data_IF_891204685902
#
_entry.id   IF_891204685902
#
_cell.length_a   1.000
_cell.length_b   1.000
_cell.length_c   1.000
_cell.angle_alpha   90.00
_cell.angle_beta   90.00
_cell.angle_gamma   90.00
#
_symmetry.space_group_name_H-M   'P 1'
#
loop_
_entity.id
_entity.type
_entity.pdbx_description
1 polymer ?
#
# COMPACT_ATOMS: atom_id res chain seq x y z
N UNK A 1 6.59 -8.39 16.07
CA UNK A 1 5.65 -9.15 16.08
C UNK A 1 5.12 -9.41 17.51
N UNK A 2 4.55 -8.22 17.68
CA UNK A 2 3.26 -8.03 18.77
C UNK A 2 2.08 -8.53 18.72
N UNK A 3 1.58 -9.80 17.84
CA UNK A 3 0.58 -10.59 18.08
C UNK A 3 0.62 -11.57 19.09
N UNK A 4 2.29 -12.16 19.09
CA UNK A 4 2.50 -13.80 19.58
C UNK A 4 2.23 -13.28 21.46
N UNK A 5 2.68 -11.74 21.21
CA UNK A 5 2.83 -11.37 22.74
C UNK A 5 1.64 -10.84 23.70
N UNK A 6 0.62 -10.54 22.62
CA UNK A 6 -0.67 -10.37 22.91
C UNK A 6 -1.56 -11.96 23.45
N UNK A 7 -1.68 -12.49 22.11
CA UNK A 7 -2.23 -13.29 22.04
C UNK A 7 -2.44 -14.91 21.79
N UNK A 8 -1.36 -15.20 23.04
CA UNK A 8 -0.02 -17.13 22.47
C UNK A 8 -0.82 -17.89 22.29
N UNK A 9 -2.24 -17.86 22.69
CA UNK A 9 -3.10 -19.42 22.42
C UNK A 9 -3.88 -19.42 21.27
N UNK A 10 -3.53 -17.83 20.21
CA UNK A 10 -4.22 -17.70 18.90
C UNK A 10 -3.12 -17.81 17.53
N UNK A 11 -3.63 -18.46 17.01
CA UNK A 11 -2.93 -18.78 15.36
C UNK A 11 -3.21 -17.98 14.24
N UNK A 12 -2.37 -17.50 13.71
CA UNK A 12 -2.85 -16.28 12.59
C UNK A 12 -2.31 -16.98 11.32
N UNK A 13 -3.26 -17.36 10.44
CA UNK A 13 -2.72 -17.93 8.67
C UNK A 13 -2.89 -16.62 8.06
N UNK A 14 -1.96 -16.00 7.28
CA UNK A 14 -2.09 -14.84 6.53
C UNK A 14 -2.00 -15.75 5.17
N UNK A 15 -3.26 -14.73 4.46
CA UNK A 15 -2.93 -15.54 2.72
C UNK A 15 -3.61 -14.51 1.87
N UNK A 16 -2.38 -14.18 0.84
CA UNK A 16 -2.81 -12.96 0.23
C UNK A 16 -3.23 -13.45 -1.00
N UNK A 17 -4.11 -12.30 -1.65
CA UNK A 17 -5.07 -12.75 -3.12
C UNK A 17 -5.66 -11.29 -3.61
N UNK A 18 -6.27 -11.61 -5.02
CA UNK A 18 -5.98 -10.20 -5.79
C UNK A 18 -8.27 -10.96 -6.08
N UNK A 19 -7.96 -12.14 -5.70
CA UNK A 19 -9.70 -13.03 -5.82
C UNK A 19 -10.70 -12.57 -4.46
N UNK A 20 -11.94 -11.91 -4.78
CA UNK A 20 -12.35 -12.42 -3.71
C UNK A 20 -12.70 -13.39 -3.24
N UNK A 21 -12.97 -13.35 -1.95
CA UNK A 21 -12.57 -14.59 -0.96
C UNK A 21 -14.21 -14.73 -0.79
N UNK A 22 -14.81 -16.05 -1.09
CA UNK A 22 -15.66 -16.99 -0.70
C UNK A 22 -16.07 -17.16 0.65
N UNK A 23 -16.46 -16.80 1.35
CA UNK A 23 -16.44 -17.58 2.83
C UNK A 23 -17.30 -18.52 3.11
N UNK A 24 -18.01 -19.68 1.83
CA UNK A 24 -18.68 -20.53 2.21
C UNK A 24 -17.63 -21.36 1.62
N UNK A 25 -17.00 -20.96 0.84
CA UNK A 25 -15.82 -22.12 0.50
C UNK A 25 -14.74 -22.31 0.85
N UNK A 26 -14.17 -20.64 1.73
CA UNK A 26 -12.98 -21.25 2.08
C UNK A 26 -13.02 -21.02 4.00
N UNK A 27 -12.20 -21.42 4.66
CA UNK A 27 -12.02 -21.16 6.22
C UNK A 27 -11.59 -20.03 6.49
N UNK A 28 -11.61 -18.65 5.77
CA UNK A 28 -11.74 -17.51 6.21
C UNK A 28 -12.57 -16.98 7.21
N UNK A 29 -11.96 -16.58 8.35
CA UNK A 29 -12.10 -15.48 9.15
C UNK A 29 -12.67 -14.40 9.20
N UNK A 30 -11.53 -13.88 8.40
CA UNK A 30 -12.11 -11.95 8.07
C UNK A 30 -11.15 -11.82 6.68
N UNK A 31 -11.08 -10.92 5.97
CA UNK A 31 -10.68 -10.34 4.94
C UNK A 31 -10.47 -9.00 5.33
N UNK A 32 -9.10 -8.24 4.91
CA UNK A 32 -8.46 -6.80 4.75
C UNK A 32 -8.76 -6.51 2.98
N UNK A 33 -9.54 -5.60 2.88
CA UNK A 33 -10.27 -5.54 1.66
C UNK A 33 -10.02 -3.56 1.23
N UNK A 34 -10.08 -3.33 -0.23
CA UNK A 34 -9.99 -2.01 -0.60
C UNK A 34 -11.46 -1.72 -1.09
N UNK A 35 -11.59 -1.04 -0.45
CA UNK A 35 -13.47 -0.25 -0.73
C UNK A 35 -14.27 -1.16 -0.05
N UNK A 36 -15.56 -0.12 0.55
CA UNK A 36 -16.69 -0.46 1.22
C UNK A 36 -17.61 -1.54 0.54
N UNK A 37 -17.69 -1.39 -0.94
CA UNK A 37 -18.57 -2.18 -1.51
C UNK A 37 -18.10 -3.16 -2.02
N UNK A 38 -17.00 -3.84 -1.75
CA UNK A 38 -16.29 -5.35 -2.01
C UNK A 38 -17.03 -6.14 -1.06
N UNK A 39 -17.47 -6.03 -0.29
CA UNK A 39 -18.40 -6.93 0.85
C UNK A 39 -19.24 -6.49 1.19
N UNK A 40 -20.89 -5.90 0.41
CA UNK A 40 -21.78 -5.60 0.56
C UNK A 40 -22.35 -6.24 2.37
N UNK A 41 -22.72 -7.60 2.07
CA UNK A 41 -23.25 -8.45 3.10
C UNK A 41 -22.51 -8.89 4.71
N UNK A 42 -21.33 -8.66 4.15
CA UNK A 42 -20.19 -8.81 5.98
C UNK A 42 -20.50 -7.48 6.77
N UNK A 43 -20.31 -7.61 8.25
CA UNK A 43 -19.76 -6.94 8.91
C UNK A 43 -18.37 -6.17 8.67
N UNK A 44 -18.39 -5.18 9.24
CA UNK A 44 -16.98 -4.45 8.78
C UNK A 44 -16.81 -3.54 9.32
N UNK A 45 -15.20 -2.90 9.76
CA UNK A 45 -15.04 -1.83 10.00
C UNK A 45 -13.96 -1.16 9.45
N UNK A 46 -14.32 0.20 9.21
CA UNK A 46 -12.97 1.12 8.15
C UNK A 46 -11.79 1.14 8.95
N UNK A 47 -10.68 0.67 8.49
CA UNK A 47 -9.64 1.16 8.93
C UNK A 47 -8.75 2.14 8.87
N UNK A 48 -8.29 2.62 7.09
CA UNK A 48 -7.82 3.84 7.07
C UNK A 48 -7.92 4.17 5.83
N UNK A 49 -7.45 5.24 5.13
CA UNK A 49 -7.30 5.82 3.47
C UNK A 49 -5.89 5.98 3.72
N UNK A 50 -5.03 5.10 2.58
CA UNK A 50 -3.60 5.40 2.85
C UNK A 50 -3.43 6.58 1.52
N UNK A 51 -2.18 7.25 1.04
CA UNK A 51 -1.82 7.83 0.26
C UNK A 51 -0.49 7.43 -0.78
N UNK A 52 -0.54 8.01 -2.27
CA UNK A 52 0.68 7.46 -2.29
C UNK A 52 1.70 8.70 -2.68
N UNK A 53 2.76 8.59 -2.67
CA UNK A 53 4.07 9.43 -2.56
C UNK A 53 4.96 8.91 -3.68
N UNK A 54 5.24 9.26 -4.41
CA UNK A 54 6.75 9.44 -4.99
C UNK A 54 7.53 9.18 -4.85
N UNK A 55 8.44 7.86 -4.90
CA UNK A 55 9.47 7.32 -4.33
C UNK A 55 10.55 6.98 -5.38
N UNK A 56 11.75 6.56 -5.02
CA UNK A 56 13.14 6.09 -5.05
C UNK A 56 13.94 6.11 -4.63
N UNK A 57 14.84 4.24 -4.63
CA UNK A 57 16.08 4.26 -4.03
C UNK A 57 17.39 5.20 -4.17
N UNK A 58 17.58 5.32 -3.05
CA UNK A 58 19.55 6.18 -3.79
C UNK A 58 20.17 5.70 -4.81
N UNK A 59 19.94 4.03 -4.90
CA UNK A 59 20.75 3.56 -5.96
C UNK A 59 20.07 3.73 -8.10
N UNK A 60 18.61 4.30 -7.56
CA UNK A 60 18.07 4.77 -8.71
C UNK A 60 18.54 6.35 -8.99
N UNK A 61 18.53 6.97 -7.97
CA UNK A 61 19.04 8.66 -8.01
C UNK A 61 20.53 8.65 -8.19
N UNK A 62 21.68 7.71 -8.26
CA UNK A 62 22.94 8.12 -8.33
C UNK A 62 22.88 7.59 -10.30
N UNK A 63 22.84 7.22 -10.57
CA UNK A 63 21.75 7.11 -12.23
C UNK A 63 20.93 8.14 -13.00
N UNK A 64 19.85 8.55 -12.21
CA UNK A 64 18.77 9.67 -12.39
C UNK A 64 18.66 10.36 -11.59
N UNK A 65 19.81 11.73 -11.18
CA UNK A 65 19.57 13.04 -10.43
C UNK A 65 18.25 13.56 -9.80
N UNK A 66 17.94 13.67 -9.26
CA UNK A 66 16.45 13.83 -8.85
C UNK A 66 15.59 15.07 -9.65
N UNK A 67 16.73 16.60 -10.19
CA UNK A 67 15.84 17.04 -10.74
C UNK A 67 15.39 16.90 -12.35
N UNK A 68 15.82 15.74 -12.54
CA UNK A 68 15.28 14.86 -13.88
C UNK A 68 14.74 13.18 -13.93
N UNK A 69 14.64 13.20 -12.60
CA UNK A 69 14.34 11.39 -11.94
C UNK A 69 12.93 11.47 -12.90
N UNK A 70 12.19 12.78 -12.56
CA UNK A 70 10.66 12.45 -12.98
C UNK A 70 10.75 12.15 -14.56
N UNK A 71 11.50 13.06 -15.07
CA UNK A 71 11.56 12.82 -16.70
C UNK A 71 11.96 11.92 -17.50
N UNK A 72 13.07 11.35 -16.98
CA UNK A 72 14.38 10.20 -17.44
C UNK A 72 13.99 9.19 -16.79
N UNK A 73 14.12 8.53 -15.70
CA UNK A 73 13.69 7.18 -15.18
C UNK A 73 12.55 6.36 -15.26
N UNK A 74 13.00 5.46 -15.60
CA UNK A 74 11.94 4.40 -15.13
C UNK A 74 10.86 4.82 -14.66
N UNK A 75 9.19 4.01 -15.01
CA UNK A 75 8.22 4.38 -14.24
C UNK A 75 7.85 2.92 -14.09
N UNK A 76 7.31 2.87 -12.38
CA UNK A 76 6.88 1.18 -11.89
C UNK A 76 5.28 1.66 -11.80
N UNK A 77 4.40 1.23 -12.84
CA UNK A 77 2.98 0.55 -12.60
C UNK A 77 2.47 0.06 -11.58
N UNK A 78 1.30 0.04 -11.12
CA UNK A 78 0.50 -1.06 -10.34
C UNK A 78 -0.39 -1.15 -11.22
N UNK A 79 -0.73 -2.95 -11.61
CA UNK A 79 -1.73 -3.05 -11.87
C UNK A 79 -2.24 -4.00 -11.32
N UNK A 80 -3.45 -3.92 -10.83
CA UNK A 80 -4.48 -4.27 -10.20
C UNK A 80 -5.58 -4.77 -10.72
N UNK A 81 -5.81 -4.90 -12.56
CA UNK A 81 -6.55 -5.16 -13.23
C UNK A 81 -7.81 -3.87 -12.92
N UNK A 82 -9.48 -4.43 -12.78
CA UNK A 82 -10.16 -3.62 -12.60
C UNK A 82 -9.97 -3.08 -11.32
N UNK A 83 -9.77 -3.18 -9.85
CA UNK A 83 -9.00 -2.84 -9.07
C UNK A 83 -8.03 -1.79 -8.77
N UNK A 84 -7.44 -1.72 -9.89
CA UNK A 84 -6.42 -0.65 -10.29
C UNK A 84 -6.74 0.92 -10.66
N UNK A 85 -8.22 1.12 -11.31
CA UNK A 85 -9.05 2.03 -11.34
C UNK A 85 -8.71 3.05 -10.23
N UNK A 86 -8.89 2.81 -8.46
CA UNK A 86 -9.11 2.97 -7.97
C UNK A 86 -7.58 3.89 -7.20
N UNK A 87 -6.94 3.60 -7.80
CA UNK A 87 -5.47 4.06 -7.12
C UNK A 87 -4.96 4.61 -8.02
N UNK A 88 -4.40 5.91 -7.51
CA UNK A 88 -3.57 7.09 -8.24
C UNK A 88 -2.55 6.86 -9.01
N UNK A 89 -2.46 6.95 -10.20
CA UNK A 89 -1.23 6.70 -11.68
C UNK A 89 -0.46 7.70 -11.27
N UNK A 90 1.04 7.44 -12.43
CA UNK A 90 1.39 8.29 -12.67
C UNK A 90 1.08 9.46 -13.60
N UNK A 91 -0.21 9.51 -14.50
CA UNK A 91 -0.78 10.48 -15.44
C UNK A 91 -1.62 11.14 -14.16
N UNK A 92 -2.39 10.79 -13.18
CA UNK A 92 -3.00 11.17 -12.19
C UNK A 92 -1.70 12.43 -10.91
N UNK A 93 -1.50 11.93 -11.00
CA UNK A 93 -0.05 12.01 -9.65
C UNK A 93 0.69 13.29 -10.75
N UNK A 94 1.31 13.59 -11.73
CA UNK A 94 1.86 14.08 -12.77
C UNK A 94 0.43 15.45 -12.93
N UNK A 95 -0.44 15.46 -13.39
CA UNK A 95 -1.32 16.39 -13.51
C UNK A 95 -1.73 17.42 -12.02
N UNK A 96 -1.64 16.66 -10.95
CA UNK A 96 -1.92 17.10 -9.65
C UNK A 96 -1.08 18.42 -9.48
N UNK A 97 0.08 17.50 -9.89
CA UNK A 97 1.96 18.38 -9.15
C UNK A 97 1.95 19.47 -10.62
N UNK A 98 0.88 20.06 -11.27
CA UNK A 98 1.08 20.68 -12.84
C UNK A 98 2.49 20.38 -13.87
N UNK A 99 2.53 18.90 -13.76
CA UNK A 99 3.69 18.76 -14.65
C UNK A 99 3.38 17.99 -15.96
N UNK A 100 4.12 18.28 -17.22
CA UNK A 100 3.69 17.25 -18.48
C UNK A 100 4.10 16.16 -18.08
N UNK A 101 3.27 15.16 -18.84
CA UNK A 101 2.98 13.88 -18.83
C UNK A 101 4.44 12.99 -20.04
N UNK A 102 5.48 12.77 -19.56
CA UNK A 102 6.48 12.78 -20.41
C UNK A 102 6.30 12.07 -21.75
N UNK A 103 6.97 12.24 -23.11
CA UNK A 103 5.82 11.95 -23.90
C UNK A 103 6.35 9.78 -24.48
N UNK A 104 7.48 9.93 -24.03
CA UNK A 104 7.79 8.15 -23.65
C UNK A 104 8.77 8.16 -22.37
N UNK A 105 8.38 7.28 -21.61
CA UNK A 105 9.54 6.94 -20.53
C UNK A 105 9.70 4.95 -20.58
N UNK A 106 10.37 4.77 -20.14
CA UNK A 106 10.84 3.15 -20.03
C UNK A 106 9.69 2.72 -18.38
N UNK A 107 8.61 2.05 -18.41
CA UNK A 107 8.33 1.69 -17.92
C UNK A 107 7.93 -0.05 -17.28
N UNK A 108 7.67 -0.54 -16.08
CA UNK A 108 7.23 -1.43 -15.61
C UNK A 108 6.37 -1.70 -14.64
N UNK A 109 5.42 -3.22 -15.37
CA UNK A 109 4.16 -3.09 -14.67
C UNK A 109 4.23 -4.18 -13.75
N UNK A 110 3.80 -4.50 -12.71
CA UNK A 110 3.71 -5.44 -11.89
C UNK A 110 1.79 -5.35 -11.06
N UNK A 111 1.64 -6.57 -10.67
CA UNK A 111 0.39 -7.08 -10.10
C UNK A 111 0.43 -7.35 -8.99
N UNK A 112 1.44 -6.52 -8.41
CA UNK A 112 1.89 -7.43 -6.80
C UNK A 112 2.72 -6.35 -6.09
N UNK A 113 1.89 -5.56 -5.12
CA UNK A 113 2.50 -4.30 -4.87
C UNK A 113 4.11 -4.76 -4.01
N UNK A 114 4.51 -5.85 -3.25
CA UNK A 114 5.50 -6.18 -2.76
C UNK A 114 6.64 -6.38 -3.55
N UNK A 115 6.36 -7.27 -5.21
CA UNK A 115 7.46 -6.94 -6.57
C UNK A 115 7.59 -5.78 -6.72
N UNK A 116 6.76 -4.80 -6.89
CA UNK A 116 6.84 -3.41 -7.33
C UNK A 116 8.09 -2.72 -6.33
N UNK A 117 7.74 -2.68 -5.00
CA UNK A 117 8.38 -2.36 -4.17
C UNK A 117 9.46 -2.96 -3.76
N UNK A 118 9.69 -4.61 -4.21
CA UNK A 118 10.89 -4.49 -4.48
C UNK A 118 12.40 -4.41 -5.73
N UNK A 119 11.50 -3.75 -6.76
CA UNK A 119 11.78 -3.73 -7.77
C UNK A 119 12.45 -2.55 -8.21
N UNK A 120 11.33 -0.90 -6.77
CA UNK A 120 12.01 0.30 -6.17
C UNK A 120 13.06 0.05 -5.68
N UNK A 121 13.23 -0.25 -4.92
CA UNK A 121 14.69 -0.56 -4.04
C UNK A 121 15.59 -0.98 -4.32
N UNK A 122 15.37 -1.98 -6.01
CA UNK A 122 17.05 -2.44 -6.53
C UNK A 122 16.62 -1.57 -7.44
N UNK A 123 16.32 -0.36 -7.49
CA UNK A 123 16.77 0.78 -8.38
C UNK A 123 16.31 0.37 -9.65
N UNK A 124 14.92 -0.06 -10.28
CA UNK A 124 14.27 -0.78 -11.37
C UNK A 124 14.19 0.55 -11.87
N UNK A 125 13.19 1.67 -10.98
CA UNK A 125 12.16 2.73 -11.58
C UNK A 125 12.16 3.46 -10.27
N UNK A 126 11.10 4.55 -10.44
CA UNK A 126 10.53 5.23 -9.80
C UNK A 126 8.77 4.65 -9.52
N UNK A 127 8.48 4.90 -7.97
CA UNK A 127 7.18 3.95 -7.61
C UNK A 127 6.39 5.38 -7.05
N UNK A 128 5.28 5.05 -7.13
CA UNK A 128 4.14 5.84 -6.32
C UNK A 128 3.34 4.52 -5.42
N UNK A 129 4.66 4.98 -3.99
CA UNK A 129 4.29 3.82 -3.51
C UNK A 129 3.21 4.68 -2.57
N UNK A 130 2.29 3.29 -1.87
CA UNK A 130 1.03 3.83 -0.63
C UNK A 130 2.43 3.81 0.59
N UNK A 131 1.94 5.09 1.40
CA UNK A 131 2.71 5.69 2.54
C UNK A 131 3.16 4.34 3.54
N UNK A 132 2.17 3.87 3.89
CA UNK A 132 1.96 2.58 4.45
C UNK A 132 2.61 1.57 4.87
N UNK A 133 2.27 1.04 3.05
CA UNK A 133 3.28 -0.16 2.33
C UNK A 133 4.66 -0.10 2.69
N UNK A 134 5.59 1.22 2.00
CA UNK A 134 6.30 1.37 1.94
C UNK A 134 7.42 2.13 3.20
N UNK A 135 6.22 2.08 4.26
CA UNK A 135 7.04 2.53 5.86
C UNK A 135 8.58 1.85 6.43
N UNK A 136 8.12 0.79 5.77
CA UNK A 136 9.45 0.43 6.17
C UNK A 136 10.80 0.22 5.64
N UNK A 137 10.57 0.53 4.27
CA UNK A 137 11.79 1.20 3.34
C UNK A 137 12.31 2.29 3.32
N UNK A 138 11.22 3.53 3.82
CA UNK A 138 11.46 4.77 3.72
C UNK A 138 12.31 4.75 5.24
N UNK A 139 11.64 4.12 6.45
CA UNK A 139 12.29 4.02 7.56
C UNK A 139 13.92 3.85 7.60
N UNK A 140 14.12 2.64 6.67
CA UNK A 140 15.54 2.40 6.26
C UNK A 140 16.81 2.64 5.97
N UNK A 141 15.75 3.83 4.71
CA UNK A 141 16.44 4.61 3.37
C UNK A 141 16.08 3.64 2.57
N UNK A 142 15.69 2.61 2.34
CA UNK A 142 16.15 1.73 0.98
C UNK A 142 15.20 2.54 -0.04
N UNK A 143 14.12 3.43 0.66
CA UNK A 143 13.53 4.49 -0.69
C UNK A 143 13.29 5.28 0.12
N UNK A 144 13.40 6.59 -0.54
CA UNK A 144 13.68 7.94 0.00
C UNK A 144 12.03 8.59 -1.22
N UNK A 145 11.44 9.33 -0.43
CA UNK A 145 10.21 10.63 -1.34
C UNK A 145 11.01 11.20 -2.32
N UNK A 146 10.71 11.74 -3.37
CA UNK A 146 10.91 12.43 -4.20
C UNK A 146 10.23 13.57 -4.49
N UNK A 147 9.55 13.86 -4.07
CA UNK A 147 8.40 15.02 -4.59
C UNK A 147 7.79 14.70 -2.74
N UNK A 148 6.93 16.05 -2.21
CA UNK A 148 6.39 16.37 -0.91
C UNK A 148 4.72 16.12 -1.22
N UNK A 149 4.54 15.87 -2.86
CA UNK A 149 3.17 16.22 -3.11
C UNK A 149 2.71 14.50 -2.87
N UNK A 150 1.67 14.26 -1.80
CA UNK A 150 0.82 12.77 -1.89
C UNK A 150 -0.53 13.16 -2.41
N UNK A 151 -1.42 11.91 -2.92
CA UNK A 151 -2.33 11.90 -3.44
C UNK A 151 -2.76 10.77 -2.44
N UNK A 152 -4.14 10.86 -2.03
CA UNK A 152 -4.94 10.11 -1.26
C UNK A 152 -5.85 9.16 -2.05
N UNK A 153 -5.77 7.98 -1.80
CA UNK A 153 -6.55 6.65 -2.32
C UNK A 153 -8.29 7.26 -2.26
N UNK A 154 -8.71 6.89 -3.51
CA UNK A 154 -9.84 7.25 -3.70
C UNK A 154 -11.16 6.20 -2.82
N UNK A 155 -10.47 4.84 -1.80
CA UNK A 155 -11.25 4.23 -1.24
C UNK A 155 -10.62 4.09 0.24
N UNK A 156 -11.13 3.76 1.42
CA UNK A 156 -10.68 3.25 2.86
C UNK A 156 -10.14 1.61 2.11
N UNK A 157 -9.49 1.12 2.97
CA UNK A 157 -8.83 -0.02 3.57
C UNK A 157 -10.17 -0.64 4.77
N UNK A 158 -10.64 -2.01 4.50
CA UNK A 158 -11.76 -2.26 5.49
C UNK A 158 -10.99 -3.66 5.96
N UNK A 159 -11.36 -3.77 7.19
CA UNK A 159 -11.71 -5.03 8.00
C UNK A 159 -12.89 -5.60 7.77
N UNK A 160 -13.76 -6.59 7.04
CA UNK A 160 -14.61 -7.18 7.61
C UNK A 160 -14.69 -9.03 7.43
N UNK A 161 -15.83 -9.55 8.04
CA UNK A 161 -15.99 -10.73 8.47
C UNK A 161 -17.69 -10.87 8.17
N UNK A 162 -18.12 -12.26 7.89
CA UNK A 162 -19.35 -12.88 8.40
C UNK A 162 -19.35 -13.11 9.99
N UNK A 163 -21.24 -12.72 10.03
CA UNK A 163 -21.31 -13.22 11.50
C UNK A 163 -21.00 -13.81 12.19
N UNK A 164 -20.78 -15.06 11.79
CA UNK A 164 -20.11 -16.49 12.52
C UNK A 164 -18.79 -16.02 12.90
N UNK A 165 -17.59 -16.04 12.52
CA UNK A 165 -16.54 -14.82 12.64
C UNK A 165 -16.46 -14.58 13.70
N UNK A 166 -17.45 -13.48 14.59
CA UNK A 166 -17.69 -12.75 15.37
C UNK A 166 -17.67 -13.44 16.79
N UNK A 167 -18.42 -14.73 16.85
CA UNK A 167 -18.42 -15.24 17.70
C UNK A 167 -17.64 -16.94 18.57
N UNK A 168 -16.09 -16.61 17.45
CA UNK A 168 -15.22 -17.29 17.18
C UNK A 168 -14.04 -16.76 18.92
N UNK A 169 -13.44 -17.91 19.13
CA UNK A 169 -12.37 -17.70 20.37
C UNK A 169 -11.70 -16.41 19.61
N UNK A 170 -11.22 -15.60 19.89
CA UNK A 170 -9.73 -14.66 20.16
C UNK A 170 -10.59 -13.52 18.52
N UNK A 171 -11.73 -13.64 18.39
CA UNK A 171 -11.83 -12.72 16.90
C UNK A 171 -12.14 -11.09 17.63
N UNK A 172 -12.69 -10.72 18.73
CA UNK A 172 -12.60 -9.62 19.37
C UNK A 172 -11.28 -9.07 19.60
N UNK A 173 -10.28 -10.13 20.02
CA UNK A 173 -8.78 -9.43 20.02
C UNK A 173 -8.08 -9.17 18.53
N UNK A 174 -8.22 -10.31 18.05
CA UNK A 174 -8.17 -9.99 16.33
C UNK A 174 -8.44 -8.34 15.73
N UNK A 175 -9.62 -8.35 15.66
CA UNK A 175 -10.29 -7.04 15.45
C UNK A 175 -9.67 -5.68 16.43
N UNK A 176 -9.72 -5.69 17.55
CA UNK A 176 -9.24 -4.95 18.11
C UNK A 176 -7.62 -4.49 17.97
N UNK A 177 -7.11 -5.41 17.93
CA UNK A 177 -5.55 -5.38 17.14
C UNK A 177 -5.50 -4.83 16.31
N UNK A 178 -5.91 -5.22 15.22
CA UNK A 178 -6.04 -4.55 13.63
C UNK A 178 -6.53 -3.46 13.67
N UNK A 179 -7.23 -2.69 14.53
CA UNK A 179 -8.15 -1.81 14.44
C UNK A 179 -6.91 -0.58 15.18
N UNK A 180 -6.21 -0.74 15.87
CA UNK A 180 -5.45 -0.18 16.56
C UNK A 180 -4.17 -0.54 16.09
N UNK A 181 -3.73 -0.85 15.43
CA UNK A 181 -2.81 -0.82 14.44
C UNK A 181 -2.76 -0.36 13.25
N UNK A 182 -4.24 0.03 12.72
CA UNK A 182 -4.28 0.81 12.05
C UNK A 182 -4.42 2.19 12.41
N UNK A 183 -4.98 2.65 13.30
CA UNK A 183 -4.98 3.72 13.88
C UNK A 183 -3.62 4.31 14.34
N UNK A 184 -2.41 3.60 14.65
CA UNK A 184 -1.22 4.17 14.60
C UNK A 184 -0.60 4.82 13.13
N UNK A 185 -0.09 5.97 12.91
CA UNK A 185 0.66 6.82 12.23
C UNK A 185 1.69 6.11 11.75
N UNK A 186 1.46 5.89 10.23
CA UNK A 186 2.39 5.51 9.69
C UNK A 186 4.19 6.36 10.24
N UNK A 187 4.76 5.92 10.74
CA UNK A 187 6.13 6.82 10.78
C UNK A 187 6.61 7.24 9.95
N UNK A 188 7.02 8.16 9.31
CA UNK A 188 7.90 8.48 8.26
C UNK A 188 8.85 9.37 8.93
N UNK A 189 10.14 8.56 8.44
CA UNK A 189 11.09 9.69 8.66
C UNK A 189 11.48 10.68 7.85
N UNK A 190 10.17 11.37 7.52
CA UNK A 190 11.07 12.68 6.71
C UNK A 190 11.37 13.64 6.83
N UNK A 191 12.97 13.87 7.52
CA UNK A 191 13.93 14.93 7.36
C UNK A 191 13.60 15.45 6.12
N UNK A 192 12.97 16.75 5.68
CA UNK A 192 13.08 17.80 4.75
C UNK A 192 14.63 17.96 4.92
N UNK A 193 15.65 16.99 4.41
CA UNK A 193 17.02 17.92 4.10
C UNK A 193 16.39 19.21 3.27
N UNK A 194 16.77 19.86 4.17
CA UNK A 194 17.02 21.20 3.62
C UNK A 194 18.41 21.60 2.98
N UNK A 195 18.28 21.81 1.56
CA UNK A 195 19.39 21.69 0.35
C UNK A 195 18.64 23.47 -0.30
#
# INVERSE_FOLDING_TARGET
>A
MQWRERCPDIDLSLHGTHAQVDFNATPADFVICFGEDRYPQLEKQRLFVDEVVPVASPLLLQRYPLARALEQAPLIHLDWGNEGRFLPDWRSWLQARGAATPAAQPSLSFNLTSLAIDAAVAGAGLLLGQKRLIAAELARGDLVAIDALSLPLSKAYYLAWPQRSRSQPGSEAVIAWLARLAAEPAVYGVTPNSI
#
